data_IF_519260648684
#
_entry.id   IF_519260648684
#
_cell.length_a   1.000
_cell.length_b   1.000
_cell.length_c   1.000
_cell.angle_alpha   90.00
_cell.angle_beta   90.00
_cell.angle_gamma   90.00
#
_symmetry.space_group_name_H-M   'P 1'
#
loop_
_entity.id
_entity.type
_entity.pdbx_description
1 polymer ?
#
# COMPACT_ATOMS: atom_id res chain seq x y z
N UNK A 1 -15.49 8.73 -26.21
CA UNK A 1 -14.25 8.56 -25.24
C UNK A 1 -15.74 8.56 -23.82
N UNK A 2 -15.35 7.87 -23.01
CA UNK A 2 -16.54 7.34 -21.90
C UNK A 2 -16.00 8.71 -20.27
N UNK A 3 -16.82 9.08 -19.90
CA UNK A 3 -16.45 10.21 -18.49
C UNK A 3 -15.55 9.44 -17.79
N UNK A 4 -15.63 8.41 -17.56
CA UNK A 4 -15.26 7.14 -17.02
C UNK A 4 -13.47 6.96 -16.95
N UNK A 5 -13.68 7.17 -18.98
CA UNK A 5 -12.30 6.86 -19.05
C UNK A 5 -10.95 8.12 -18.94
N UNK A 6 -11.90 9.10 -19.19
CA UNK A 6 -11.13 10.75 -18.92
C UNK A 6 -10.96 10.97 -17.73
N UNK A 7 -12.18 10.50 -16.60
CA UNK A 7 -12.00 10.66 -14.93
C UNK A 7 -10.26 9.92 -14.91
N UNK A 8 -10.35 8.32 -15.09
CA UNK A 8 -9.12 7.40 -14.98
C UNK A 8 -7.67 8.47 -15.46
N UNK A 9 -8.06 8.92 -16.69
CA UNK A 9 -6.49 9.65 -17.52
C UNK A 9 -6.39 10.41 -16.34
N UNK A 10 -7.15 11.20 -16.02
CA UNK A 10 -6.47 12.40 -15.04
C UNK A 10 -6.53 12.02 -13.94
N UNK A 11 -6.50 11.32 -13.34
CA UNK A 11 -5.89 10.27 -11.76
C UNK A 11 -4.63 10.04 -11.94
N UNK A 12 -4.33 9.11 -13.24
CA UNK A 12 -2.97 8.90 -13.50
C UNK A 12 -2.11 9.53 -13.92
N UNK A 13 -2.30 10.66 -14.55
CA UNK A 13 -1.18 11.50 -14.65
C UNK A 13 -1.29 12.81 -13.79
N UNK A 14 -2.03 12.49 -12.68
CA UNK A 14 -1.62 13.63 -11.46
C UNK A 14 -0.70 12.71 -10.62
N UNK A 15 -1.02 11.46 -10.48
CA UNK A 15 0.23 10.45 -9.55
C UNK A 15 1.66 10.31 -10.36
N UNK A 16 1.13 10.63 -11.82
CA UNK A 16 2.30 10.31 -12.80
C UNK A 16 3.91 11.35 -12.39
N UNK A 17 2.67 12.56 -12.69
CA UNK A 17 3.92 13.37 -12.27
C UNK A 17 4.08 14.58 -11.25
N UNK A 18 3.38 13.69 -10.34
CA UNK A 18 3.35 14.42 -8.91
C UNK A 18 4.00 13.58 -7.36
N UNK A 19 5.44 13.34 -7.62
CA UNK A 19 6.45 12.81 -6.62
C UNK A 19 5.53 12.73 -5.16
N UNK A 20 5.56 14.15 -4.54
CA UNK A 20 4.42 14.18 -3.52
C UNK A 20 3.19 13.38 -3.20
N UNK A 21 2.39 13.15 -4.41
CA UNK A 21 1.22 12.38 -4.44
C UNK A 21 1.67 11.18 -4.48
N UNK A 22 2.54 10.47 -4.90
CA UNK A 22 3.32 9.60 -5.58
C UNK A 22 3.45 8.52 -4.19
N UNK A 23 4.36 9.43 -3.21
CA UNK A 23 4.94 9.32 -2.19
C UNK A 23 3.65 9.06 -1.26
N UNK A 24 2.41 9.96 -1.31
CA UNK A 24 1.71 9.93 -0.20
C UNK A 24 1.16 8.56 -0.22
N UNK A 25 0.73 7.95 -1.32
CA UNK A 25 0.18 6.95 -2.05
C UNK A 25 0.74 5.62 -1.64
N UNK A 26 2.14 5.57 -2.03
CA UNK A 26 3.26 4.76 -1.63
C UNK A 26 2.33 4.31 0.28
N UNK A 27 3.26 5.63 0.62
CA UNK A 27 2.67 5.32 2.23
C UNK A 27 1.07 5.20 2.99
N UNK A 28 0.29 5.63 2.26
CA UNK A 28 -0.89 4.99 2.34
C UNK A 28 -1.54 3.77 1.86
N UNK A 29 -0.69 3.10 1.31
CA UNK A 29 -1.11 1.54 0.85
C UNK A 29 -0.09 0.57 1.56
N UNK A 30 1.40 1.11 1.82
CA UNK A 30 1.91 0.64 3.17
C UNK A 30 1.07 0.42 4.58
N UNK A 31 0.44 1.32 4.76
CA UNK A 31 -0.55 1.88 6.07
C UNK A 31 -1.60 0.89 5.36
N UNK A 32 -2.33 0.55 4.56
CA UNK A 32 -3.39 -0.37 4.50
C UNK A 32 -3.12 -2.02 4.27
N UNK A 33 -1.38 -2.20 3.90
CA UNK A 33 -1.30 -3.47 3.89
C UNK A 33 -0.91 -4.13 5.50
N UNK A 34 -0.49 -3.03 5.68
CA UNK A 34 0.10 -3.22 7.16
C UNK A 34 -1.14 -3.86 8.23
N UNK A 35 -2.10 -2.98 8.14
CA UNK A 35 -3.16 -2.62 9.19
C UNK A 35 -3.95 -4.67 8.31
N UNK A 36 -3.66 -4.69 7.18
CA UNK A 36 -4.36 -6.18 7.26
C UNK A 36 -3.64 -7.40 7.25
N UNK A 37 -2.18 -7.23 6.98
CA UNK A 37 -1.42 -8.28 7.75
C UNK A 37 -1.46 -8.22 9.68
N UNK A 38 -1.18 -7.22 10.05
CA UNK A 38 -1.88 -7.30 11.45
C UNK A 38 -2.87 -7.82 11.63
N UNK A 39 -4.13 -7.66 11.07
CA UNK A 39 -5.44 -8.43 11.25
C UNK A 39 -5.24 -9.41 11.05
N UNK A 40 -4.01 -10.43 10.13
CA UNK A 40 -4.23 -11.98 10.37
C UNK A 40 -3.56 -12.59 10.80
N UNK A 41 -2.25 -11.83 11.28
CA UNK A 41 -1.75 -12.12 12.65
C UNK A 41 -2.31 -11.95 14.20
N UNK A 42 -3.66 -11.52 14.12
CA UNK A 42 -4.21 -11.34 15.70
C UNK A 42 -3.54 -9.96 16.34
N UNK A 43 -2.66 -9.17 15.54
CA UNK A 43 -2.66 -8.00 16.40
C UNK A 43 -3.46 -7.32 17.06
N UNK A 44 -3.42 -6.71 18.04
CA UNK A 44 -4.15 -5.62 18.94
C UNK A 44 -4.31 -4.38 18.58
N UNK A 45 -5.09 -3.33 18.50
CA UNK A 45 -4.85 -2.37 17.32
C UNK A 45 -3.72 -1.48 17.70
N UNK A 46 -3.17 -1.26 19.04
CA UNK A 46 -2.44 -0.62 19.23
C UNK A 46 -0.99 -1.49 18.64
N UNK A 47 -0.76 -3.10 18.67
CA UNK A 47 0.25 -3.41 18.01
C UNK A 47 -0.07 -3.54 16.24
N UNK A 48 -0.85 -3.31 15.85
CA UNK A 48 -1.04 -3.51 14.27
C UNK A 48 -0.72 -1.26 13.78
N UNK A 49 -1.09 -0.67 14.52
CA UNK A 49 -0.35 0.58 14.46
C UNK A 49 1.27 0.37 14.53
N UNK A 50 2.19 -0.23 15.52
CA UNK A 50 3.48 -0.34 15.73
C UNK A 50 3.96 -1.27 13.92
N UNK A 51 3.03 -2.33 13.87
CA UNK A 51 3.36 -2.93 12.53
C UNK A 51 3.51 -2.32 11.62
N UNK A 52 2.59 -1.06 11.39
CA UNK A 52 2.32 -0.34 10.03
C UNK A 52 3.44 0.62 10.08
N UNK A 53 3.80 0.76 11.21
CA UNK A 53 5.14 1.74 11.19
C UNK A 53 6.68 1.02 10.80
N UNK A 54 6.65 -0.53 11.09
CA UNK A 54 7.61 -1.05 10.52
C UNK A 54 7.32 -1.46 8.39
N UNK A 55 6.61 -1.87 8.19
CA UNK A 55 6.48 -1.73 7.29
C UNK A 55 6.52 -0.92 6.36
N UNK A 56 6.19 0.51 6.81
CA UNK A 56 6.44 2.16 6.36
C UNK A 56 8.12 1.94 6.54
N UNK A 57 8.72 1.54 7.16
CA UNK A 57 10.15 1.71 7.37
C UNK A 57 11.21 1.35 6.41
N UNK A 58 10.49 -0.57 6.21
CA UNK A 58 10.95 -1.44 5.48
C UNK A 58 10.94 -1.01 3.84
N UNK A 59 10.24 -0.16 3.35
CA UNK A 59 9.83 0.41 2.23
C UNK A 59 10.93 1.25 1.82
N UNK A 60 11.66 1.92 3.12
CA UNK A 60 12.64 2.80 3.00
C UNK A 60 13.62 2.47 2.59
N UNK A 61 13.93 1.28 3.24
CA UNK A 61 15.34 0.73 3.08
C UNK A 61 15.46 0.00 1.94
N UNK A 62 15.08 -0.02 0.86
CA UNK A 62 15.24 -0.59 -0.42
C UNK A 62 15.02 0.06 -1.27
N UNK A 63 15.51 -0.03 -2.19
CA UNK A 63 14.88 0.55 -4.00
C UNK A 63 14.17 -0.26 -4.56
N UNK A 64 12.79 0.08 -4.46
CA UNK A 64 11.26 -0.93 -4.95
C UNK A 64 10.59 -0.54 -4.17
N UNK A 65 10.07 -2.54 -4.12
CA UNK A 65 8.69 -2.64 -3.35
C UNK A 65 8.92 -3.78 -3.06
N UNK A 66 9.91 -4.64 -3.09
CA UNK A 66 10.33 -6.37 -3.07
C UNK A 66 10.66 -6.09 -1.50
N UNK A 67 11.34 -5.51 -0.58
CA UNK A 67 11.57 -5.14 0.87
C UNK A 67 10.29 -5.54 0.99
N UNK A 68 9.29 -4.81 1.04
CA UNK A 68 7.75 -4.61 1.83
C UNK A 68 7.58 -6.34 1.62
N UNK A 69 7.76 -6.89 0.20
CA UNK A 69 7.00 -8.08 0.30
C UNK A 69 7.84 -8.83 0.86
N UNK A 70 8.65 -8.95 0.93
CA UNK A 70 9.54 -9.67 2.29
C UNK A 70 9.71 -10.03 3.43
N UNK A 71 9.35 -8.41 4.18
CA UNK A 71 8.92 -8.43 5.54
C UNK A 71 7.77 -9.38 5.44
N UNK A 72 6.65 -8.64 5.04
CA UNK A 72 5.35 -9.14 5.38
C UNK A 72 5.28 -10.69 5.11
N UNK A 73 5.84 -10.85 3.85
CA UNK A 73 5.49 -12.39 3.75
C UNK A 73 6.40 -13.29 5.22
N UNK A 74 7.53 -12.93 5.57
CA UNK A 74 8.02 -13.34 6.59
C UNK A 74 7.29 -13.77 7.93
N UNK A 75 7.01 -12.33 8.16
CA UNK A 75 5.74 -12.19 9.16
C UNK A 75 4.16 -12.97 9.16
N UNK A 76 4.23 -12.95 7.78
CA UNK A 76 2.70 -13.74 8.07
C UNK A 76 3.21 -15.34 8.38
N UNK A 77 4.44 -15.49 7.41
CA UNK A 77 4.15 -17.29 6.91
C UNK A 77 3.49 -18.18 6.35
N UNK A 78 2.78 -18.94 6.94
CA UNK A 78 1.64 -19.99 6.58
C UNK A 78 0.55 -19.15 5.76
N UNK A 79 0.38 -17.87 6.58
CA UNK A 79 -0.80 -17.26 6.47
C UNK A 79 -1.20 -16.74 5.62
N UNK A 80 0.23 -16.13 4.34
CA UNK A 80 -0.17 -15.92 2.96
C UNK A 80 1.40 -16.63 2.18
N UNK A 81 1.40 -15.51 1.04
CA UNK A 81 2.57 -15.96 0.65
C UNK A 81 3.03 -14.73 -0.56
N UNK A 82 4.06 -14.61 -0.56
CA UNK A 82 4.12 -13.14 -2.09
C UNK A 82 3.87 -12.92 -3.18
N UNK A 83 3.10 -13.68 -3.87
CA UNK A 83 2.00 -13.17 -4.75
C UNK A 83 0.53 -12.72 -4.32
N UNK A 84 0.47 -12.97 -2.84
CA UNK A 84 -1.12 -12.53 -2.43
C UNK A 84 -0.55 -11.08 -2.08
N UNK A 85 0.63 -11.20 -1.42
CA UNK A 85 0.98 -9.68 -0.94
C UNK A 85 0.98 -8.65 -2.37
N UNK A 86 1.91 -9.21 -3.36
CA UNK A 86 1.83 -8.45 -4.72
C UNK A 86 0.58 -8.43 -4.74
N UNK A 87 -0.58 -9.19 -4.80
CA UNK A 87 -1.60 -8.71 -5.02
C UNK A 87 -2.39 -7.48 -4.43
N UNK A 88 -2.32 -7.87 -3.29
CA UNK A 88 -2.68 -7.26 -1.97
C UNK A 88 -2.23 -5.54 -2.27
N UNK A 89 -1.29 -5.42 -2.48
CA UNK A 89 -0.25 -3.91 -2.33
C UNK A 89 -1.03 -3.52 -3.96
N UNK A 90 -0.83 -4.15 -5.06
CA UNK A 90 -1.33 -3.52 -5.92
C UNK A 90 -3.05 -2.97 -6.03
N UNK A 91 -3.72 -4.04 -5.14
CA UNK A 91 -5.27 -3.51 -4.83
C UNK A 91 -5.13 -1.82 -3.97
N UNK A 92 -4.53 -2.41 -2.96
CA UNK A 92 -4.13 -1.17 -1.76
C UNK A 92 -3.97 0.07 -2.26
N UNK A 93 -2.98 -0.13 -3.00
CA UNK A 93 -2.25 1.05 -4.17
C UNK A 93 -3.77 1.97 -4.79
N UNK A 94 -4.35 1.06 -5.45
CA UNK A 94 -5.59 1.53 -6.36
C UNK A 94 -6.12 2.46 -4.94
N UNK A 95 -6.52 1.75 -4.16
CA UNK A 95 -7.30 2.10 -2.91
C UNK A 95 -6.82 3.18 -2.72
N UNK A 96 -5.05 3.73 -2.48
CA UNK A 96 -5.00 4.81 -1.75
C UNK A 96 -4.96 6.12 -2.42
N UNK A 97 -5.02 5.90 -3.86
CA UNK A 97 -5.03 6.73 -4.80
C UNK A 97 -6.41 7.62 -4.78
N UNK A 98 -7.77 6.67 -4.56
CA UNK A 98 -8.72 6.60 -4.52
C UNK A 98 -8.91 8.03 -3.15
N UNK A 99 -8.93 7.56 -2.70
CA UNK A 99 -9.18 7.77 -1.14
C UNK A 99 -8.16 9.18 -1.30
N UNK A 100 -7.08 9.51 -1.62
CA UNK A 100 -6.01 10.86 -1.79
C UNK A 100 -7.08 11.77 -3.02
N UNK A 101 -7.59 11.26 -3.76
CA UNK A 101 -8.11 12.39 -4.43
C UNK A 101 -9.90 12.92 -4.12
N UNK A 102 -10.10 11.57 -3.15
CA UNK A 102 -11.45 12.13 -2.49
C UNK A 102 -10.89 12.91 -1.04
N UNK A 103 -9.89 13.33 -1.00
CA UNK A 103 -9.31 14.08 0.08
C UNK A 103 -8.84 15.42 -0.71
N UNK A 104 -8.70 15.40 -1.55
CA UNK A 104 -8.11 16.91 -2.24
C UNK A 104 -9.14 17.99 -2.92
#
# INVERSE_FOLDING_TARGET
MSTFDDRENAFENKFAHDAEMQFKAHARRNKLLGLWAAKMMGKSEENATTYVKEVIKSDFEEAGHEGVVRKVAGDLGDKSNPDEIRTKMDEFLATAKAQLMAES
#
